data_IF_619790953078
#
_entry.id   IF_619790953078
#
_cell.length_a   1.000
_cell.length_b   1.000
_cell.length_c   1.000
_cell.angle_alpha   90.00
_cell.angle_beta   90.00
_cell.angle_gamma   90.00
#
_symmetry.space_group_name_H-M   'P 1'
#
loop_
_entity.id
_entity.type
_entity.pdbx_description
1 polymer ?
#
# COMPACT_ATOMS: atom_id res chain seq x y z
N UNK A 1 3.05 31.16 13.45
CA UNK A 1 2.73 30.70 12.16
C UNK A 1 2.20 29.90 12.07
N UNK A 2 1.12 29.84 11.21
CA UNK A 2 -0.27 28.68 10.73
C UNK A 2 0.90 27.77 10.18
N UNK A 3 0.83 26.90 10.73
CA UNK A 3 1.63 25.19 9.97
C UNK A 3 -0.14 24.98 9.10
N UNK A 4 -0.03 24.48 8.03
CA UNK A 4 -0.76 24.45 7.07
C UNK A 4 -0.60 22.83 7.28
N UNK A 5 -2.15 22.26 7.63
CA UNK A 5 -2.39 20.87 7.62
C UNK A 5 -1.99 20.08 6.10
N UNK A 6 -0.96 19.59 6.45
CA UNK A 6 -0.21 18.73 4.92
C UNK A 6 -1.35 17.18 4.90
N UNK A 7 -2.19 17.36 3.77
CA UNK A 7 -2.98 16.06 3.49
C UNK A 7 -2.31 15.06 3.76
N UNK A 8 -2.68 14.02 4.29
CA UNK A 8 -2.01 12.68 5.01
C UNK A 8 -2.31 11.87 3.72
N UNK A 9 -1.31 11.23 2.99
CA UNK A 9 -1.25 10.53 1.75
C UNK A 9 -2.08 9.46 1.94
N UNK A 10 -2.63 9.46 1.01
CA UNK A 10 -3.64 8.33 0.69
C UNK A 10 -3.14 6.51 0.41
N UNK A 11 -3.08 5.20 1.42
CA UNK A 11 -2.77 4.62 0.80
C UNK A 11 -3.98 3.43 1.02
N UNK A 12 -4.53 2.86 -0.28
CA UNK A 12 -5.14 1.87 -0.74
C UNK A 12 -4.55 0.51 -0.32
N UNK A 13 -5.24 0.07 0.26
CA UNK A 13 -5.26 -1.84 0.11
C UNK A 13 -6.96 -2.01 -0.38
N UNK A 14 -6.70 -3.06 -1.41
CA UNK A 14 -7.48 -3.48 -1.91
C UNK A 14 -7.28 -5.67 -1.37
N UNK A 15 -8.59 -5.41 -0.76
CA UNK A 15 -8.31 -6.60 0.64
C UNK A 15 -9.09 -7.85 -0.31
N UNK A 16 -8.61 -8.86 0.29
CA UNK A 16 -9.14 -9.81 0.17
C UNK A 16 -9.58 -11.25 1.37
N UNK A 17 -10.38 -10.71 2.02
CA UNK A 17 -10.38 -11.90 3.25
C UNK A 17 -10.31 -13.19 2.85
N UNK A 18 -10.61 -13.68 1.94
CA UNK A 18 -10.55 -15.52 1.75
C UNK A 18 -8.62 -15.27 1.56
N UNK A 19 -7.64 -14.51 1.28
CA UNK A 19 -6.19 -15.04 1.16
C UNK A 19 -5.41 -14.25 2.43
N UNK A 20 -4.46 -15.31 3.03
CA UNK A 20 -4.01 -15.30 4.34
C UNK A 20 -2.74 -13.74 3.79
N UNK A 21 -2.12 -13.40 2.54
CA UNK A 21 -1.11 -12.59 1.96
C UNK A 21 -1.99 -11.38 2.48
N UNK A 22 -3.73 -11.66 2.05
CA UNK A 22 -4.34 -9.97 2.02
C UNK A 22 -3.99 -9.74 3.52
N UNK A 23 -4.82 -10.40 4.29
CA UNK A 23 -4.81 -10.53 6.04
C UNK A 23 -3.45 -10.06 6.37
N UNK A 24 -2.47 -10.54 6.08
CA UNK A 24 -0.86 -9.92 6.35
C UNK A 24 -0.28 -8.15 6.00
N UNK A 25 -0.96 -8.58 4.90
CA UNK A 25 -0.80 -6.75 4.30
C UNK A 25 -1.65 -5.95 4.85
N UNK A 26 -3.09 -5.76 5.69
CA UNK A 26 -4.16 -5.54 6.18
C UNK A 26 -3.19 -5.41 7.82
N UNK A 27 -2.88 -6.24 8.34
CA UNK A 27 -2.31 -5.80 9.54
C UNK A 27 -1.00 -5.51 9.51
N UNK A 28 -0.33 -5.23 8.67
CA UNK A 28 1.41 -4.99 8.64
C UNK A 28 0.33 -3.23 8.27
N UNK A 29 -0.58 -3.16 7.03
CA UNK A 29 -0.65 -1.42 7.32
C UNK A 29 -1.18 -0.98 8.45
N UNK A 30 -1.93 -1.50 9.11
CA UNK A 30 -2.77 -1.02 10.10
C UNK A 30 -1.79 -0.60 11.30
N UNK A 31 -1.27 -1.91 11.41
CA UNK A 31 0.29 -1.69 13.04
C UNK A 31 1.09 -0.11 12.28
N UNK A 32 1.51 -0.38 11.22
CA UNK A 32 2.24 0.75 10.43
C UNK A 32 1.48 2.69 10.41
N UNK A 33 0.14 2.32 10.56
CA UNK A 33 -0.47 3.75 10.03
C UNK A 33 -0.68 4.15 11.92
N UNK A 34 -1.35 3.04 12.77
CA UNK A 34 -0.83 3.37 14.18
C UNK A 34 0.24 4.24 14.92
N UNK A 35 1.34 3.14 14.66
CA UNK A 35 2.65 4.16 15.00
C UNK A 35 3.58 5.30 14.59
N UNK A 36 2.50 5.45 13.06
CA UNK A 36 2.85 7.02 12.60
C UNK A 36 2.12 7.55 13.46
N UNK A 37 1.11 7.74 13.88
CA UNK A 37 0.30 8.57 14.40
C UNK A 37 0.95 8.99 16.28
N UNK A 38 1.35 7.52 16.65
CA UNK A 38 2.12 7.73 18.01
C UNK A 38 2.82 8.60 18.29
N UNK A 39 3.77 8.66 16.56
CA UNK A 39 5.19 9.33 16.01
C UNK A 39 4.64 10.69 15.87
N UNK A 40 3.20 11.53 15.47
CA UNK A 40 3.88 12.58 14.78
C UNK A 40 2.78 13.30 16.40
N UNK A 41 2.46 12.80 17.46
CA UNK A 41 2.28 13.40 18.39
C UNK A 41 2.89 13.87 19.07
N UNK A 42 3.85 13.78 19.29
CA UNK A 42 5.20 14.77 20.14
C UNK A 42 5.38 14.31 21.25
N UNK A 43 5.23 12.82 21.87
CA UNK A 43 6.06 12.27 22.47
C UNK A 43 7.61 11.38 22.37
N UNK A 44 8.41 13.03 22.46
CA UNK A 44 9.80 12.71 22.28
C UNK A 44 10.39 12.68 23.42
N UNK A 45 10.19 11.14 24.09
CA UNK A 45 11.24 10.74 25.23
C UNK A 45 12.57 10.16 24.23
N UNK A 46 13.67 11.34 24.17
CA UNK A 46 14.63 10.89 24.15
C UNK A 46 15.21 10.67 25.24
N UNK A 47 15.72 9.07 25.22
CA UNK A 47 16.71 8.24 26.47
C UNK A 47 16.43 6.92 25.94
N UNK A 48 16.76 5.92 25.10
CA UNK A 48 16.91 4.85 25.40
C UNK A 48 17.72 4.38 24.17
N UNK A 49 19.00 3.95 24.37
CA UNK A 49 20.11 3.67 23.49
C UNK A 49 19.14 1.57 22.63
N UNK A 50 19.84 1.36 21.86
CA UNK A 50 19.45 0.25 20.71
C UNK A 50 19.66 -1.21 21.37
N UNK A 51 18.05 -1.37 22.07
CA UNK A 51 17.85 -2.67 22.68
C UNK A 51 16.52 -2.79 23.41
N UNK A 52 15.67 -3.76 22.35
CA UNK A 52 14.79 -3.70 23.02
C UNK A 52 14.34 -5.57 22.17
N UNK A 53 14.70 -6.48 22.48
CA UNK A 53 14.41 -7.77 21.21
C UNK A 53 12.94 -7.70 22.76
N UNK A 54 11.77 -7.29 22.41
CA UNK A 54 10.69 -8.05 22.85
C UNK A 54 9.12 -8.49 21.76
N UNK A 55 9.25 -9.42 20.86
CA UNK A 55 8.49 -9.85 20.13
C UNK A 55 7.51 -8.59 19.38
N UNK A 56 7.63 -8.93 17.96
CA UNK A 56 7.88 -9.56 16.94
C UNK A 56 7.95 -9.17 15.46
N UNK A 57 8.94 -8.97 15.23
CA UNK A 57 9.65 -8.58 14.20
C UNK A 57 9.38 -7.01 13.43
N UNK A 58 10.85 -6.63 13.10
CA UNK A 58 10.92 -5.03 13.31
C UNK A 58 10.51 -4.34 11.57
N UNK A 59 9.45 -3.93 11.97
CA UNK A 59 8.89 -2.87 11.07
C UNK A 59 9.48 -1.74 11.29
N UNK A 60 10.32 -1.33 10.24
CA UNK A 60 11.04 -0.24 10.58
C UNK A 60 10.10 0.95 10.35
N UNK A 61 9.60 1.90 11.66
CA UNK A 61 8.54 2.89 11.62
C UNK A 61 8.40 3.63 10.10
N UNK A 62 7.32 3.74 9.95
CA UNK A 62 6.71 4.59 8.46
C UNK A 62 7.11 5.94 8.87
N UNK A 63 8.21 6.68 8.07
CA UNK A 63 8.34 7.91 8.73
C UNK A 63 7.40 9.58 8.77
N UNK A 64 6.60 8.80 8.25
CA UNK A 64 4.88 9.85 8.41
C UNK A 64 3.86 8.94 8.30
N UNK A 65 2.83 10.19 9.05
CA UNK A 65 1.20 9.86 8.92
C UNK A 65 0.96 9.69 7.61
N UNK A 66 0.04 8.78 7.57
CA UNK A 66 -0.91 8.24 6.52
C UNK A 66 -2.52 7.74 6.60
N UNK A 67 -2.79 7.95 5.90
CA UNK A 67 -4.33 7.36 5.89
C UNK A 67 -4.66 5.78 5.03
N UNK A 68 -5.07 4.74 5.91
CA UNK A 68 -5.07 3.70 5.04
C UNK A 68 -6.23 3.27 4.58
N UNK A 69 -6.64 3.42 3.59
CA UNK A 69 -7.87 2.80 2.86
C UNK A 69 -7.88 1.60 3.13
N UNK A 70 -8.85 0.98 2.94
CA UNK A 70 -9.43 -0.89 3.10
C UNK A 70 -10.54 -1.02 2.60
N UNK A 71 -10.59 -1.54 0.96
CA UNK A 71 -11.47 -1.76 0.18
C UNK A 71 -11.52 -2.96 -0.33
N UNK A 72 -12.28 -4.24 -0.18
CA UNK A 72 -12.87 -5.19 -1.05
C UNK A 72 -13.78 -5.28 -2.06
N UNK A 73 -13.90 -4.22 -2.84
CA UNK A 73 -14.59 -3.59 -3.89
C UNK A 73 -13.49 -3.99 -5.09
N UNK A 74 -14.06 -3.86 -6.24
CA UNK A 74 -12.98 -3.68 -7.27
C UNK A 74 -12.40 -2.35 -7.95
N UNK A 75 -11.37 -2.40 -8.53
CA UNK A 75 -11.01 -0.76 -8.66
C UNK A 75 -11.97 -0.06 -9.60
N UNK A 76 -12.03 0.90 -9.78
CA UNK A 76 -12.51 1.64 -11.00
C UNK A 76 -11.80 1.74 -12.01
N UNK A 77 -12.38 1.94 -13.33
CA UNK A 77 -11.45 1.99 -14.51
C UNK A 77 -10.29 2.92 -14.34
N UNK A 78 -10.79 4.11 -13.72
CA UNK A 78 -9.42 5.29 -13.76
C UNK A 78 -8.21 4.92 -12.37
N UNK A 79 -8.88 4.40 -11.42
CA UNK A 79 -8.05 3.33 -10.29
C UNK A 79 -7.08 2.87 -11.19
N UNK A 80 -7.72 2.00 -12.04
CA UNK A 80 -6.83 0.75 -12.51
C UNK A 80 -5.97 0.96 -13.74
N UNK A 81 -6.51 2.10 -14.39
CA UNK A 81 -5.39 2.74 -15.42
C UNK A 81 -4.20 3.72 -14.62
N UNK A 82 -4.27 4.41 -13.75
CA UNK A 82 -3.21 4.50 -12.40
C UNK A 82 -2.92 3.71 -12.22
N UNK A 83 -3.30 2.44 -11.31
CA UNK A 83 -2.45 1.71 -10.83
C UNK A 83 -1.62 0.49 -11.72
N UNK A 84 -1.78 0.69 -12.72
CA UNK A 84 -1.05 0.21 -14.42
C UNK A 84 0.44 1.04 -14.03
N UNK A 85 0.06 2.24 -14.32
CA UNK A 85 1.14 3.44 -14.88
C UNK A 85 1.97 3.53 -13.29
N UNK A 86 1.66 2.89 -11.69
CA UNK A 86 2.55 3.08 -10.81
C UNK A 86 3.60 2.05 -10.72
N UNK A 87 2.61 1.08 -11.28
CA UNK A 87 3.88 -0.46 -11.23
C UNK A 87 4.91 -0.42 -12.54
N UNK A 88 4.73 0.33 -13.75
CA UNK A 88 5.28 0.66 -14.95
C UNK A 88 6.73 1.28 -14.36
N UNK A 89 6.39 2.64 -13.17
CA UNK A 89 7.32 3.58 -13.05
C UNK A 89 7.98 2.75 -11.76
N UNK A 90 7.36 1.78 -10.97
CA UNK A 90 8.73 0.82 -10.26
C UNK A 90 9.49 -0.01 -11.28
N UNK A 91 10.67 0.17 -11.71
CA UNK A 91 11.49 -0.70 -12.19
C UNK A 91 11.61 -2.15 -11.69
N UNK A 92 10.71 -2.67 -10.61
CA UNK A 92 11.55 -4.07 -10.12
C UNK A 92 10.15 -5.07 -10.81
N UNK A 93 9.21 -4.49 -11.16
CA UNK A 93 8.11 -5.38 -12.13
C UNK A 93 7.68 -4.65 -13.07
N UNK A 94 7.82 -5.52 -15.05
CA UNK A 94 6.78 -4.56 -15.80
C UNK A 94 5.52 -4.90 -15.50
N UNK A 95 5.01 -4.01 -15.09
CA UNK A 95 3.49 -3.77 -15.04
C UNK A 95 3.14 -4.47 -15.98
N UNK A 96 2.84 -5.97 -16.32
CA UNK A 96 2.02 -6.73 -17.34
C UNK A 96 0.65 -7.05 -16.89
N UNK A 97 -0.26 -6.44 -17.65
CA UNK A 97 -1.60 -6.48 -17.54
C UNK A 97 -2.02 -7.93 -17.01
N UNK A 98 -1.23 -8.79 -17.58
CA UNK A 98 -2.00 -10.43 -16.51
C UNK A 98 -1.49 -10.98 -15.26
N UNK A 99 -0.53 -9.55 -14.46
CA UNK A 99 0.13 -9.58 -13.15
C UNK A 99 -1.09 -8.94 -12.41
N UNK A 100 -2.03 -8.18 -12.75
CA UNK A 100 -2.65 -7.69 -11.47
C UNK A 100 -4.38 -7.53 -12.28
N UNK A 101 -4.43 -8.56 -13.61
CA UNK A 101 -5.72 -9.01 -14.02
C UNK A 101 -5.45 -10.25 -14.67
N UNK A 102 -6.34 -11.61 -14.00
CA UNK A 102 -5.84 -12.79 -14.42
C UNK A 102 -6.47 -12.91 -15.91
N UNK A 103 -5.34 -13.42 -16.60
CA UNK A 103 -5.55 -13.36 -17.83
C UNK A 103 -5.99 -12.26 -19.01
N UNK A 104 -5.41 -11.13 -18.24
CA UNK A 104 -5.57 -10.40 -19.34
C UNK A 104 -4.23 -10.40 -20.22
N UNK A 105 -4.60 -9.68 -21.45
CA UNK A 105 -3.55 -9.42 -22.65
C UNK A 105 -2.90 -8.57 -22.52
N UNK A 106 -3.99 -7.18 -22.47
CA UNK A 106 -3.42 -6.10 -22.75
C UNK A 106 -3.99 -4.70 -21.90
N UNK A 107 -3.73 -3.65 -21.71
CA UNK A 107 -4.59 -3.00 -20.57
C UNK A 107 -5.86 -2.80 -20.56
N UNK A 108 -6.33 -2.92 -22.19
CA UNK A 108 -7.71 -3.11 -22.44
C UNK A 108 -8.84 -3.79 -22.29
N UNK A 109 -8.02 -4.95 -22.33
CA UNK A 109 -8.91 -5.89 -22.01
C UNK A 109 -8.85 -6.52 -20.49
N UNK A 110 -7.45 -5.76 -19.65
CA UNK A 110 -7.69 -5.91 -18.11
C UNK A 110 -9.12 -4.89 -17.45
N UNK A 111 -8.86 -4.14 -18.21
CA UNK A 111 -10.00 -2.85 -17.61
C UNK A 111 -11.67 -4.02 -18.01
N UNK A 112 -11.68 -4.43 -19.04
CA UNK A 112 -12.64 -4.93 -19.58
C UNK A 112 -13.05 -6.16 -18.36
N UNK A 113 -12.19 -7.14 -18.32
CA UNK A 113 -12.38 -7.93 -17.61
C UNK A 113 -12.69 -7.87 -16.26
N UNK A 114 -11.92 -6.65 -15.65
CA UNK A 114 -12.27 -6.42 -14.10
C UNK A 114 -13.60 -5.49 -13.93
N UNK A 115 -14.05 -4.87 -14.53
CA UNK A 115 -15.16 -4.37 -14.82
C UNK A 115 -16.46 -5.24 -15.05
N UNK A 116 -16.46 -6.04 -15.61
CA UNK A 116 -17.11 -7.23 -16.38
C UNK A 116 -17.49 -8.53 -14.89
N UNK A 117 -16.22 -8.66 -14.16
CA UNK A 117 -16.05 -9.23 -13.07
C UNK A 117 -14.43 -9.02 -12.53
N UNK A 118 -15.12 -7.98 -10.84
CA UNK A 118 -14.16 -7.55 -10.04
C UNK A 118 -13.22 -8.98 -9.27
N UNK A 119 -13.88 -10.61 -9.46
CA UNK A 119 -13.07 -11.31 -9.25
C UNK A 119 -11.58 -11.15 -9.82
N UNK A 120 -11.91 -11.39 -10.95
CA UNK A 120 -10.15 -11.06 -11.70
C UNK A 120 -9.33 -10.29 -11.65
N UNK A 121 -9.38 -8.97 -10.35
CA UNK A 121 -8.29 -8.38 -10.45
C UNK A 121 -7.41 -8.78 -8.88
N UNK A 122 -6.65 -9.28 -9.13
CA UNK A 122 -5.64 -9.99 -8.26
C UNK A 122 -5.13 -9.23 -7.14
N UNK A 123 -5.93 -9.78 -6.09
CA UNK A 123 -5.24 -9.16 -5.07
C UNK A 123 -4.18 -10.14 -3.67
N UNK A 124 -3.56 -9.39 -2.75
CA UNK A 124 -3.82 -7.92 -2.52
C UNK A 124 -3.07 -7.22 -3.14
N UNK A 125 -3.73 -5.96 -3.12
CA UNK A 125 -2.62 -4.43 -4.36
C UNK A 125 -2.71 -3.50 -2.98
N UNK A 126 -1.54 -2.94 -3.06
CA UNK A 126 -1.32 -2.20 -1.77
C UNK A 126 -1.18 -0.97 -3.08
N UNK A 127 -1.52 0.45 -3.10
CA UNK A 127 -1.13 1.69 -3.91
C UNK A 127 -1.31 2.89 -3.04
N UNK A 128 -0.30 3.25 -3.75
CA UNK A 128 0.57 4.80 -3.20
C UNK A 128 -0.47 5.98 -4.16
N UNK A 129 -1.66 6.52 -4.10
CA UNK A 129 -2.06 7.47 -4.74
C UNK A 129 -1.12 8.99 -4.92
N UNK A 130 -0.50 9.26 -3.71
CA UNK A 130 0.41 10.50 -3.54
C UNK A 130 1.98 10.52 -4.06
N UNK A 131 1.96 8.98 -4.23
CA UNK A 131 3.92 8.91 -4.51
C UNK A 131 3.81 8.03 -5.68
N UNK A 132 2.72 7.46 -6.08
CA UNK A 132 2.59 7.13 -7.67
C UNK A 132 3.26 5.70 -7.57
N UNK A 133 2.95 5.08 -6.63
CA UNK A 133 3.56 3.41 -6.29
C UNK A 133 2.47 2.50 -6.05
N UNK A 134 2.44 1.56 -6.35
CA UNK A 134 1.88 0.10 -6.27
C UNK A 134 2.45 -0.94 -5.71
N UNK A 135 2.33 -1.94 -5.19
CA UNK A 135 2.72 -3.17 -4.79
C UNK A 135 1.60 -4.09 -4.97
N UNK A 136 1.96 -5.57 -5.97
CA UNK A 136 1.02 -6.37 -6.05
C UNK A 136 1.58 -7.56 -4.79
N UNK A 137 0.42 -8.53 -4.49
CA UNK A 137 1.26 -9.35 -3.79
C UNK A 137 1.33 -9.66 -2.45
N UNK A 138 1.18 -8.98 -1.77
CA UNK A 138 1.31 -8.75 0.10
C UNK A 138 2.28 -8.77 -0.07
N UNK A 139 3.82 -8.42 -0.76
CA UNK A 139 5.11 -8.66 -0.28
C UNK A 139 5.18 -7.72 1.03
N UNK A 140 5.14 -8.05 2.06
CA UNK A 140 5.71 -7.60 2.86
C UNK A 140 7.26 -6.37 2.92
N UNK A 141 8.15 -6.51 2.27
CA UNK A 141 9.42 -6.05 2.08
C UNK A 141 9.12 -5.30 1.22
N UNK A 142 8.26 -5.70 0.64
CA UNK A 142 8.25 -4.16 -0.64
C UNK A 142 7.29 -2.99 -0.32
N UNK A 143 6.51 -3.08 0.40
CA UNK A 143 5.11 -2.69 1.45
C UNK A 143 6.26 -1.42 2.41
N UNK A 144 7.06 -2.39 3.56
CA UNK A 144 7.52 -1.67 4.23
C UNK A 144 8.42 -0.47 3.65
N UNK A 145 8.91 -1.18 2.25
CA UNK A 145 9.55 -0.19 1.26
C UNK A 145 9.12 1.35 0.99
N UNK A 146 7.78 0.64 0.40
CA UNK A 146 7.29 1.94 0.25
C UNK A 146 6.71 2.82 1.40
N UNK A 147 6.27 2.56 2.41
CA UNK A 147 6.26 2.92 3.52
C UNK A 147 7.20 4.08 3.96
N UNK A 148 8.48 3.54 3.52
CA UNK A 148 9.92 4.39 4.38
C UNK A 148 9.96 5.41 2.89
N UNK A 149 9.58 5.35 2.03
CA UNK A 149 9.46 6.72 0.65
C UNK A 149 8.42 7.67 0.66
N UNK A 150 7.64 7.38 1.95
CA UNK A 150 6.19 8.79 2.09
C UNK A 150 7.92 10.08 2.70
N UNK A 151 7.02 10.77 2.23
CA UNK A 151 7.90 12.41 2.59
C UNK A 151 7.51 13.19 3.47
N UNK A 152 8.78 13.71 4.09
CA UNK A 152 8.86 14.06 5.76
C UNK A 152 8.09 15.38 5.62
#
# INVERSE_FOLDING_TARGET
MFSMPRSLDVITLFHNPSLRSSIRALDLLKRASALAQESSSGMTFNDAEPNSETSSKNIPVPGNEFELEVTTKPPTEDQLNNIFDYLGATAAIPGKPSEIVQGARDREEAIRKVMADGSKFIRPVVVDWSNGKAVLGGNESLIIRMLKELPQ
#
